data_IF_115365399915
#
_entry.id   IF_115365399915
#
_cell.length_a   1.000
_cell.length_b   1.000
_cell.length_c   1.000
_cell.angle_alpha   90.00
_cell.angle_beta   90.00
_cell.angle_gamma   90.00
#
_symmetry.space_group_name_H-M   'P 1'
#
loop_
_entity.id
_entity.type
_entity.pdbx_description
1 polymer ?
#
# COMPACT_ATOMS: atom_id res chain seq x y z
N UNK A 1 -51.35 53.76 12.26
CA UNK A 1 -51.58 52.59 11.07
C UNK A 1 -52.94 51.82 12.15
N UNK A 2 -52.49 51.31 13.64
CA UNK A 2 -53.74 50.36 13.60
C UNK A 2 -54.76 50.77 13.95
N UNK A 3 -54.80 52.23 14.08
CA UNK A 3 -56.48 53.19 14.44
C UNK A 3 -57.07 53.38 13.12
N UNK A 4 -56.42 52.98 11.94
CA UNK A 4 -56.58 53.24 10.53
C UNK A 4 -57.19 51.97 9.69
N UNK A 5 -56.48 50.89 10.07
CA UNK A 5 -56.99 49.38 9.73
C UNK A 5 -58.40 49.15 10.62
N UNK A 6 -58.43 49.16 11.64
CA UNK A 6 -59.40 49.08 12.61
C UNK A 6 -60.66 49.82 11.98
N UNK A 7 -60.70 50.56 11.34
CA UNK A 7 -62.03 51.87 10.93
C UNK A 7 -61.88 51.74 9.91
N UNK A 8 -61.16 51.01 9.00
CA UNK A 8 -61.43 50.24 7.39
C UNK A 8 -61.93 49.38 7.11
N UNK A 9 -62.07 48.20 8.09
CA UNK A 9 -62.04 47.01 7.30
C UNK A 9 -62.42 45.93 8.87
N UNK A 10 -63.68 45.41 8.95
CA UNK A 10 -64.42 44.64 9.90
C UNK A 10 -63.78 43.53 10.16
N UNK A 11 -62.63 43.33 10.95
CA UNK A 11 -61.65 42.17 10.80
C UNK A 11 -62.37 41.36 12.14
N UNK A 12 -62.77 39.87 11.92
CA UNK A 12 -63.18 38.65 12.62
C UNK A 12 -62.27 38.73 13.68
N UNK A 13 -62.90 38.69 14.94
CA UNK A 13 -62.16 38.72 16.27
C UNK A 13 -61.07 37.71 16.65
N UNK A 14 -61.34 36.42 15.98
CA UNK A 14 -60.48 35.24 15.73
C UNK A 14 -58.69 35.20 14.78
N UNK A 15 -59.34 36.29 13.83
CA UNK A 15 -58.14 36.61 12.85
C UNK A 15 -57.55 37.96 13.17
N UNK A 16 -57.82 38.56 14.26
CA UNK A 16 -57.57 40.11 14.93
C UNK A 16 -55.97 39.64 15.06
N UNK A 17 -55.46 39.01 16.15
CA UNK A 17 -53.85 38.51 16.68
C UNK A 17 -53.28 38.00 15.61
N UNK A 18 -53.71 37.44 14.34
CA UNK A 18 -52.64 37.03 13.27
C UNK A 18 -52.54 37.88 11.83
N UNK A 19 -53.78 39.00 11.76
CA UNK A 19 -53.73 40.24 11.53
C UNK A 19 -52.48 41.19 11.53
N UNK A 20 -52.76 41.33 13.20
CA UNK A 20 -51.81 42.24 13.49
C UNK A 20 -50.50 42.07 13.55
N UNK A 21 -50.34 40.42 14.00
CA UNK A 21 -48.64 40.06 14.00
C UNK A 21 -48.31 40.31 12.42
N UNK A 22 -49.00 40.17 11.45
CA UNK A 22 -48.62 39.73 10.16
C UNK A 22 -48.29 41.50 9.05
N UNK A 23 -49.50 42.67 10.08
CA UNK A 23 -49.33 43.67 9.73
C UNK A 23 -47.70 44.27 10.71
N UNK A 24 -47.64 44.09 11.62
CA UNK A 24 -46.49 44.45 12.29
C UNK A 24 -45.46 43.80 11.83
N UNK A 25 -45.03 42.67 11.24
CA UNK A 25 -43.78 42.07 10.59
C UNK A 25 -43.46 42.77 9.52
N UNK A 26 -44.78 42.53 8.10
CA UNK A 26 -44.20 43.88 7.23
C UNK A 26 -43.84 45.27 7.66
N UNK A 27 -44.42 45.65 8.41
CA UNK A 27 -44.19 47.01 9.20
C UNK A 27 -42.74 47.02 9.12
N UNK A 28 -42.19 45.94 10.31
CA UNK A 28 -40.82 45.84 10.58
C UNK A 28 -40.01 45.89 9.63
N UNK A 29 -40.52 44.96 8.42
CA UNK A 29 -39.36 44.81 7.11
C UNK A 29 -39.59 46.03 6.30
N UNK A 30 -40.69 47.14 6.17
CA UNK A 30 -40.79 47.93 5.53
C UNK A 30 -39.85 49.05 6.11
N UNK A 31 -39.91 49.21 7.16
CA UNK A 31 -39.17 50.48 8.49
C UNK A 31 -37.85 50.17 8.12
N UNK A 32 -37.05 48.78 8.16
CA UNK A 32 -35.69 48.38 7.67
C UNK A 32 -35.33 48.34 6.53
N UNK A 33 -36.16 48.41 5.73
CA UNK A 33 -36.01 48.70 4.12
C UNK A 33 -35.45 50.38 4.09
N UNK A 34 -36.21 51.18 4.47
CA UNK A 34 -36.55 52.47 4.19
C UNK A 34 -35.51 53.09 5.20
N UNK A 35 -35.02 52.60 6.64
CA UNK A 35 -33.71 52.96 6.68
C UNK A 35 -32.31 52.63 5.90
N UNK A 36 -32.30 51.57 5.54
CA UNK A 36 -31.06 51.38 4.61
C UNK A 36 -31.15 52.13 3.31
N UNK A 37 -32.27 51.93 2.86
CA UNK A 37 -31.90 52.79 1.63
C UNK A 37 -32.09 54.32 1.67
N UNK A 38 -32.69 54.96 2.96
CA UNK A 38 -32.72 56.30 2.96
C UNK A 38 -31.56 56.91 4.00
N UNK A 39 -31.97 55.88 5.77
CA UNK A 39 -31.40 56.43 6.29
C UNK A 39 -29.59 56.49 6.72
N UNK A 40 -29.83 55.27 6.44
CA UNK A 40 -28.13 54.98 5.92
C UNK A 40 -27.19 55.49 4.68
N UNK A 41 -27.84 55.40 3.49
CA UNK A 41 -27.70 55.83 2.25
C UNK A 41 -27.13 57.12 2.28
N UNK A 42 -27.83 58.09 2.68
CA UNK A 42 -27.76 59.58 3.14
C UNK A 42 -26.84 60.14 4.10
N UNK A 43 -26.00 61.05 4.13
CA UNK A 43 -25.01 61.61 5.18
C UNK A 43 -25.90 62.60 6.03
N UNK A 44 -27.09 62.95 5.51
CA UNK A 44 -27.41 64.58 6.15
C UNK A 44 -28.97 63.81 6.39
N UNK A 45 -30.39 64.97 7.17
CA UNK A 45 -31.57 64.69 6.94
C UNK A 45 -31.80 65.65 5.63
N UNK A 46 -31.43 66.19 5.57
CA UNK A 46 -32.11 67.37 4.55
C UNK A 46 -32.05 66.82 2.54
N UNK A 47 -30.61 65.88 2.49
CA UNK A 47 -30.46 64.79 1.41
C UNK A 47 -31.86 63.53 2.01
N UNK A 48 -32.02 63.26 2.87
CA UNK A 48 -33.02 61.98 3.18
C UNK A 48 -34.35 62.56 2.61
N UNK A 49 -34.56 64.17 3.32
CA UNK A 49 -36.05 64.53 3.32
C UNK A 49 -36.35 64.68 1.52
N UNK A 50 -35.22 65.41 0.70
CA UNK A 50 -35.15 65.26 -0.52
C UNK A 50 -35.44 64.54 -1.16
N UNK A 51 -34.69 63.29 -0.92
CA UNK A 51 -35.03 61.75 -1.78
C UNK A 51 -36.12 61.08 -1.63
N UNK A 52 -37.19 61.85 -0.46
CA UNK A 52 -37.75 60.87 0.29
C UNK A 52 -38.66 59.86 -0.88
N UNK A 53 -39.71 58.86 -0.34
CA UNK A 53 -39.73 57.96 -1.30
C UNK A 53 -41.52 58.64 -1.74
N UNK A 54 -41.79 58.61 -2.85
CA UNK A 54 -43.00 59.50 -2.76
C UNK A 54 -44.47 58.65 -2.88
N UNK A 55 -44.45 57.50 -2.32
CA UNK A 55 -45.27 56.77 -1.47
C UNK A 55 -45.28 57.08 0.11
N UNK A 56 -44.51 57.77 0.74
CA UNK A 56 -44.37 58.53 1.77
C UNK A 56 -45.03 59.54 2.11
N UNK A 57 -45.79 59.84 3.36
CA UNK A 57 -46.37 61.24 3.59
C UNK A 57 -45.05 61.83 3.97
N UNK A 58 -44.96 63.28 3.70
CA UNK A 58 -43.69 63.92 4.30
C UNK A 58 -43.13 64.14 5.74
N UNK A 59 -44.84 63.93 6.34
CA UNK A 59 -44.76 63.84 7.95
C UNK A 59 -44.87 62.74 8.73
N UNK A 60 -44.61 61.62 8.28
CA UNK A 60 -44.55 60.34 8.72
C UNK A 60 -43.04 60.45 8.87
N UNK A 61 -42.49 60.40 7.10
CA UNK A 61 -40.69 60.03 6.64
C UNK A 61 -40.25 61.15 8.20
N UNK A 62 -40.48 62.45 8.08
CA UNK A 62 -40.00 63.36 9.37
C UNK A 62 -39.70 62.64 10.42
N UNK A 63 -41.16 62.17 10.95
CA UNK A 63 -41.06 61.22 12.34
C UNK A 63 -40.27 60.04 12.65
N UNK A 64 -40.53 59.18 11.24
CA UNK A 64 -39.39 58.44 11.20
C UNK A 64 -37.69 58.81 11.37
N UNK A 65 -37.23 59.71 10.58
CA UNK A 65 -35.96 60.22 10.59
C UNK A 65 -35.39 60.78 12.73
N UNK A 66 -36.55 61.30 12.85
CA UNK A 66 -36.65 61.95 14.00
C UNK A 66 -36.66 60.77 15.58
N UNK A 67 -37.37 59.80 15.12
CA UNK A 67 -37.44 58.77 15.90
C UNK A 67 -36.30 57.61 15.88
N UNK A 68 -35.42 57.67 14.66
CA UNK A 68 -33.97 56.91 14.23
C UNK A 68 -32.66 57.76 14.88
N UNK A 69 -32.50 59.20 14.38
CA UNK A 69 -32.04 59.71 15.27
C UNK A 69 -31.91 59.78 16.90
N UNK A 70 -33.12 59.75 17.20
CA UNK A 70 -33.01 59.70 19.08
C UNK A 70 -32.31 58.70 20.02
N UNK A 71 -31.89 59.68 20.59
CA UNK A 71 -31.04 58.85 22.04
C UNK A 71 -31.55 57.34 22.51
N UNK A 72 -32.72 57.38 22.39
CA UNK A 72 -33.37 55.98 22.87
C UNK A 72 -33.41 54.97 21.83
N UNK A 73 -33.53 54.77 20.58
CA UNK A 73 -33.44 54.32 19.33
C UNK A 73 -32.16 53.54 19.53
N UNK A 74 -30.99 54.90 19.65
CA UNK A 74 -29.10 54.57 20.02
C UNK A 74 -29.22 53.18 21.05
N UNK A 75 -29.46 53.86 22.03
CA UNK A 75 -29.31 53.23 23.48
C UNK A 75 -30.03 51.41 23.22
N UNK A 76 -31.34 51.94 22.44
CA UNK A 76 -31.71 50.16 21.85
C UNK A 76 -30.95 49.63 20.98
N UNK A 77 -30.27 50.07 20.09
CA UNK A 77 -29.21 49.42 19.33
C UNK A 77 -28.31 48.81 19.91
N UNK A 78 -27.41 49.88 20.63
CA UNK A 78 -26.15 49.54 21.81
C UNK A 78 -26.45 48.45 22.68
N UNK A 79 -27.86 48.89 23.47
CA UNK A 79 -27.83 47.36 23.99
C UNK A 79 -28.40 45.77 23.71
N UNK A 80 -28.88 46.25 22.16
CA UNK A 80 -29.03 44.50 21.24
C UNK A 80 -27.49 44.48 20.54
N UNK A 81 -27.05 45.37 20.73
CA UNK A 81 -25.69 44.45 20.23
C UNK A 81 -24.65 44.49 21.41
N UNK A 82 -24.73 44.88 22.57
CA UNK A 82 -24.17 44.16 23.46
C UNK A 82 -24.55 43.01 23.61
N UNK A 83 -25.63 42.49 23.63
CA UNK A 83 -26.68 41.13 23.85
C UNK A 83 -26.33 40.46 22.85
N UNK A 84 -25.93 40.49 21.86
CA UNK A 84 -25.38 39.85 20.48
C UNK A 84 -24.19 39.57 20.55
N UNK A 85 -23.36 40.34 21.47
CA UNK A 85 -21.89 40.16 21.10
C UNK A 85 -21.44 39.22 22.22
N UNK A 86 -22.45 39.47 23.27
CA UNK A 86 -22.32 38.13 24.29
C UNK A 86 -22.76 36.56 23.81
N UNK A 87 -23.16 36.61 23.00
CA UNK A 87 -23.63 35.30 22.16
C UNK A 87 -22.22 34.95 21.51
N UNK A 88 -22.00 35.86 20.68
CA UNK A 88 -20.28 35.18 19.50
C UNK A 88 -19.77 33.89 20.25
N UNK A 89 -19.18 33.95 21.22
CA UNK A 89 -17.97 33.33 21.83
C UNK A 89 -18.97 31.78 21.88
N UNK A 90 -20.36 31.78 22.11
CA UNK A 90 -20.72 30.68 22.71
C UNK A 90 -21.37 29.75 21.10
N UNK A 91 -21.57 30.30 20.18
CA UNK A 91 -21.61 30.15 18.37
C UNK A 91 -20.54 29.34 17.91
N UNK A 92 -19.46 30.61 18.70
CA UNK A 92 -17.93 29.94 18.23
C UNK A 92 -17.88 28.67 18.71
N UNK A 93 -17.99 28.40 20.20
CA UNK A 93 -17.91 27.19 20.81
C UNK A 93 -18.51 25.81 20.25
N UNK A 94 -19.61 25.84 20.20
CA UNK A 94 -20.34 25.38 19.92
C UNK A 94 -19.91 24.83 17.96
N UNK A 95 -19.93 26.04 17.38
CA UNK A 95 -19.21 25.70 15.86
C UNK A 95 -17.24 24.52 15.96
N UNK A 96 -16.73 25.19 17.14
CA UNK A 96 -15.49 24.50 17.34
C UNK A 96 -15.62 22.45 17.61
N UNK A 97 -16.68 22.30 18.89
CA UNK A 97 -17.32 21.04 19.01
C UNK A 97 -17.45 20.48 18.17
N UNK A 98 -18.22 21.06 16.93
CA UNK A 98 -19.09 20.37 16.08
C UNK A 98 -17.81 19.92 15.22
N UNK A 99 -16.91 20.80 14.79
CA UNK A 99 -15.71 20.44 13.86
C UNK A 99 -14.70 19.16 14.73
N UNK A 100 -14.72 19.53 15.84
CA UNK A 100 -13.49 18.76 16.77
C UNK A 100 -14.17 17.15 16.40
N UNK A 101 -15.18 16.69 16.87
CA UNK A 101 -16.37 15.52 16.39
C UNK A 101 -16.40 14.83 15.03
N UNK A 102 -15.98 16.08 14.15
CA UNK A 102 -16.46 15.28 12.74
C UNK A 102 -14.92 15.11 12.31
N UNK A 103 -13.55 15.53 13.37
CA UNK A 103 -12.33 15.46 12.57
C UNK A 103 -12.27 13.51 13.54
N UNK A 104 -12.42 14.22 14.93
CA UNK A 104 -12.45 12.63 15.65
C UNK A 104 -13.36 11.19 15.13
N UNK A 105 -14.40 11.37 14.86
CA UNK A 105 -15.05 10.56 13.50
C UNK A 105 -14.82 10.29 12.38
N UNK A 106 -13.60 10.70 11.91
CA UNK A 106 -12.95 10.37 10.79
C UNK A 106 -11.83 9.69 10.64
N UNK A 107 -11.40 10.15 11.69
CA UNK A 107 -9.85 9.08 12.32
C UNK A 107 -10.09 8.09 12.37
N UNK A 108 -11.68 8.06 13.08
CA UNK A 108 -11.96 6.40 13.70
C UNK A 108 -12.38 5.32 13.04
N UNK A 109 -13.23 6.38 12.13
CA UNK A 109 -13.75 5.29 10.23
C UNK A 109 -12.39 5.14 9.93
N UNK A 110 -11.32 5.97 9.09
CA UNK A 110 -9.80 5.60 8.64
C UNK A 110 -9.29 4.85 9.34
N UNK A 111 -8.94 4.44 10.72
CA UNK A 111 -8.74 3.38 11.47
C UNK A 111 -9.35 2.22 11.35
N UNK A 112 -10.38 1.76 11.49
CA UNK A 112 -11.37 0.44 11.25
C UNK A 112 -11.06 0.62 9.47
N UNK A 113 -11.31 1.27 8.59
CA UNK A 113 -10.74 0.75 7.43
C UNK A 113 -9.92 0.37 6.84
N UNK A 114 -9.26 0.90 7.68
CA UNK A 114 -7.17 0.34 7.02
C UNK A 114 -6.92 -0.57 7.96
N UNK A 115 -7.81 -0.99 9.10
CA UNK A 115 -7.00 -1.76 10.05
C UNK A 115 -8.41 -3.64 8.94
N UNK A 116 -8.98 -3.21 8.64
CA UNK A 116 -9.76 -4.12 8.10
C UNK A 116 -9.36 -4.51 6.58
N UNK A 117 -8.93 -3.55 5.92
CA UNK A 117 -8.59 -3.62 4.18
C UNK A 117 -6.77 -4.93 4.96
N UNK A 118 -5.69 -3.56 6.07
CA UNK A 118 -4.63 -4.80 6.43
C UNK A 118 -4.86 -6.00 6.63
N UNK A 119 -6.01 -6.25 7.23
CA UNK A 119 -6.29 -7.69 7.58
C UNK A 119 -6.84 -8.71 6.48
N UNK A 120 -7.83 -7.68 5.34
CA UNK A 120 -7.94 -8.56 3.85
C UNK A 120 -6.77 -8.73 3.24
N UNK A 121 -5.80 -7.64 3.28
CA UNK A 121 -4.81 -8.05 2.22
C UNK A 121 -4.05 -8.95 2.80
N UNK A 122 -3.82 -9.39 4.42
CA UNK A 122 -3.05 -9.92 4.50
C UNK A 122 -3.62 -11.71 4.83
N UNK A 123 -5.05 -11.95 4.72
CA UNK A 123 -5.58 -12.94 4.40
C UNK A 123 -4.93 -13.65 2.57
N UNK A 124 -5.37 -12.12 1.82
CA UNK A 124 -5.35 -12.57 0.62
C UNK A 124 -3.91 -12.78 0.10
N UNK A 125 -2.86 -12.24 0.87
CA UNK A 125 -1.88 -13.13 0.62
C UNK A 125 -1.19 -13.90 1.10
N UNK A 126 -1.61 -14.34 2.07
CA UNK A 126 -1.45 -15.91 2.84
C UNK A 126 -1.76 -17.15 1.60
N UNK A 127 -3.23 -16.61 1.17
CA UNK A 127 -3.90 -17.58 0.21
C UNK A 127 -3.21 -17.93 -0.88
N UNK A 128 -2.50 -16.80 -1.42
CA UNK A 128 -1.70 -16.99 -2.85
C UNK A 128 -0.58 -17.70 -2.77
N UNK A 129 0.11 -17.01 -1.70
CA UNK A 129 1.60 -17.71 -0.95
C UNK A 129 1.31 -19.56 -1.16
N UNK A 130 0.42 -20.03 -0.46
CA UNK A 130 -0.34 -21.08 0.12
C UNK A 130 -0.96 -22.08 -1.56
N UNK A 131 -1.47 -21.51 -2.16
CA UNK A 131 -1.70 -21.74 -3.63
C UNK A 131 -0.78 -22.19 -4.86
N UNK A 132 0.35 -21.11 -5.10
CA UNK A 132 1.22 -20.99 -5.74
C UNK A 132 2.65 -21.51 -5.77
N UNK A 133 3.15 -21.84 -4.30
CA UNK A 133 3.91 -22.57 -3.96
C UNK A 133 4.42 -23.59 -4.47
N UNK A 134 3.52 -24.86 -4.48
CA UNK A 134 3.42 -26.35 -4.85
C UNK A 134 3.25 -25.77 -5.87
N UNK A 135 3.10 -24.85 -7.27
CA UNK A 135 2.94 -24.98 -8.43
C UNK A 135 4.28 -24.52 -9.50
N UNK A 136 4.90 -23.92 -8.15
CA UNK A 136 6.31 -23.34 -8.88
C UNK A 136 7.27 -24.65 -8.40
N UNK A 137 7.17 -25.39 -7.17
CA UNK A 137 8.03 -26.56 -6.91
C UNK A 137 7.80 -27.51 -8.18
N UNK A 138 6.91 -27.89 -8.52
CA UNK A 138 6.50 -28.72 -9.46
C UNK A 138 7.30 -28.24 -10.94
N UNK A 139 7.51 -27.55 -11.87
CA UNK A 139 7.89 -26.66 -12.52
C UNK A 139 9.37 -26.98 -12.69
N UNK A 140 9.92 -26.70 -11.21
CA UNK A 140 11.35 -26.71 -11.20
C UNK A 140 11.65 -28.03 -11.38
N UNK A 141 11.10 -29.54 -10.45
CA UNK A 141 11.20 -30.23 -10.59
C UNK A 141 11.51 -31.13 -11.79
N UNK A 142 10.18 -30.90 -12.55
CA UNK A 142 10.62 -31.55 -14.18
C UNK A 142 11.61 -30.82 -15.17
N UNK A 143 12.05 -29.71 -14.37
CA UNK A 143 13.12 -29.08 -15.30
C UNK A 143 14.39 -29.58 -15.05
N UNK A 144 14.68 -30.04 -13.76
CA UNK A 144 15.76 -30.73 -13.09
C UNK A 144 15.66 -32.04 -13.63
N UNK A 145 14.30 -32.57 -13.66
CA UNK A 145 14.34 -33.84 -14.23
C UNK A 145 15.29 -34.33 -15.54
N UNK A 146 14.56 -33.46 -16.19
CA UNK A 146 14.85 -33.21 -18.02
C UNK A 146 16.02 -33.18 -18.07
N UNK A 147 16.96 -32.13 -16.79
CA UNK A 147 18.41 -31.59 -17.46
C UNK A 147 19.57 -32.53 -17.06
N UNK A 148 18.97 -33.88 -15.71
CA UNK A 148 19.87 -34.74 -15.25
C UNK A 148 19.21 -36.03 -16.40
N UNK A 149 18.16 -36.58 -16.89
CA UNK A 149 18.07 -37.27 -18.45
C UNK A 149 19.09 -37.04 -19.27
N UNK A 150 19.02 -35.99 -19.53
CA UNK A 150 19.98 -35.57 -20.61
C UNK A 150 21.33 -35.60 -20.38
N UNK A 151 21.54 -35.38 -19.64
CA UNK A 151 23.52 -35.52 -19.15
C UNK A 151 23.52 -37.08 -19.06
N UNK A 152 22.93 -37.78 -18.37
CA UNK A 152 23.07 -39.31 -18.07
C UNK A 152 23.02 -39.74 -19.84
N UNK A 153 22.10 -39.51 -20.62
CA UNK A 153 22.07 -39.67 -21.71
C UNK A 153 23.32 -39.59 -22.51
N UNK A 154 24.06 -38.27 -22.36
CA UNK A 154 24.96 -37.85 -22.90
C UNK A 154 26.38 -39.06 -22.52
N UNK A 155 26.28 -38.85 -21.38
CA UNK A 155 27.12 -40.07 -20.25
C UNK A 155 27.49 -40.83 -21.11
N UNK A 156 26.42 -41.90 -21.43
CA UNK A 156 26.22 -43.13 -21.83
C UNK A 156 26.17 -43.32 -23.37
N UNK A 157 26.15 -42.59 -23.59
CA UNK A 157 26.28 -42.18 -25.77
C UNK A 157 28.01 -42.52 -25.67
N UNK A 158 28.97 -41.51 -24.41
CA UNK A 158 30.11 -41.21 -24.93
C UNK A 158 30.58 -42.65 -24.27
N UNK A 159 30.31 -43.44 -23.19
CA UNK A 159 30.76 -44.57 -23.19
C UNK A 159 30.65 -45.92 -23.94
N UNK A 160 29.22 -45.77 -24.65
CA UNK A 160 29.12 -47.09 -25.61
C UNK A 160 29.89 -46.94 -26.44
N UNK A 161 30.07 -45.45 -27.22
CA UNK A 161 31.28 -45.09 -28.58
C UNK A 161 32.80 -45.47 -27.80
N UNK A 162 32.78 -45.34 -26.97
CA UNK A 162 34.35 -45.38 -26.13
C UNK A 162 34.04 -46.90 -26.72
N UNK A 163 33.31 -48.15 -25.87
CA UNK A 163 33.53 -49.65 -25.83
C UNK A 163 33.40 -50.03 -27.46
N UNK A 164 32.83 -49.39 -28.15
CA UNK A 164 32.47 -49.96 -29.61
C UNK A 164 33.47 -49.48 -30.14
N UNK A 165 34.76 -48.27 -30.12
CA UNK A 165 35.75 -48.23 -30.95
C UNK A 165 36.97 -49.13 -29.82
N UNK A 166 36.87 -49.31 -28.64
CA UNK A 166 37.69 -50.33 -28.28
C UNK A 166 37.57 -52.01 -28.83
N UNK A 167 36.29 -52.26 -28.67
CA UNK A 167 36.15 -53.60 -29.36
C UNK A 167 36.53 -53.71 -30.93
N UNK A 168 36.07 -52.59 -32.07
CA UNK A 168 36.94 -52.44 -33.31
C UNK A 168 38.32 -52.42 -33.39
N UNK A 169 38.97 -51.91 -32.34
CA UNK A 169 40.46 -51.98 -32.11
C UNK A 169 40.89 -53.30 -32.00
N UNK A 170 40.28 -53.88 -30.60
CA UNK A 170 40.68 -55.15 -30.18
C UNK A 170 40.45 -56.51 -31.51
N UNK A 171 39.40 -56.55 -32.05
CA UNK A 171 38.84 -57.21 -33.04
C UNK A 171 39.93 -57.13 -34.52
N UNK A 172 40.58 -56.05 -34.80
CA UNK A 172 41.92 -55.25 -35.99
C UNK A 172 42.97 -55.97 -35.57
N UNK A 173 43.45 -55.69 -34.10
CA UNK A 173 44.41 -56.75 -33.78
C UNK A 173 44.20 -58.57 -33.70
N UNK A 174 43.17 -58.42 -33.46
CA UNK A 174 42.93 -60.24 -33.36
C UNK A 174 43.36 -60.99 -35.09
N UNK A 175 42.26 -59.86 -35.50
CA UNK A 175 42.37 -60.52 -37.18
C UNK A 175 43.96 -59.94 -37.55
N UNK A 176 44.34 -59.25 -37.27
CA UNK A 176 45.71 -59.10 -38.05
C UNK A 176 46.79 -60.11 -37.71
N UNK A 177 46.90 -60.43 -36.10
CA UNK A 177 47.61 -61.42 -35.06
C UNK A 177 47.47 -62.57 -36.23
N UNK A 178 46.18 -63.32 -36.20
CA UNK A 178 45.49 -64.70 -36.60
C UNK A 178 46.24 -64.61 -38.02
N UNK A 179 46.11 -63.55 -39.08
CA UNK A 179 46.44 -63.88 -39.98
C UNK A 179 47.80 -64.07 -40.28
N UNK A 180 48.57 -63.64 -39.56
CA UNK A 180 50.26 -63.45 -39.71
C UNK A 180 50.42 -64.77 -39.29
N UNK A 181 49.74 -65.28 -37.91
CA UNK A 181 49.76 -66.68 -37.46
C UNK A 181 49.49 -67.51 -39.02
N UNK A 182 48.62 -67.40 -39.27
CA UNK A 182 48.11 -68.77 -40.29
C UNK A 182 49.28 -68.51 -41.81
N UNK A 183 49.79 -67.72 -41.82
CA UNK A 183 50.56 -67.14 -42.80
C UNK A 183 52.04 -68.10 -42.49
N UNK A 184 52.34 -68.25 -41.10
CA UNK A 184 53.44 -68.28 -40.83
C UNK A 184 53.33 -70.23 -40.91
N UNK A 185 52.35 -70.79 -41.01
CA UNK A 185 52.20 -72.25 -40.69
C UNK A 185 50.66 -72.44 -41.28
N UNK A 186 51.02 -73.37 -42.02
CA UNK A 186 49.34 -73.09 -43.31
C UNK A 186 48.76 -74.58 -42.54
N UNK A 187 49.50 -75.48 -41.67
CA UNK A 187 48.85 -76.72 -41.01
C UNK A 187 48.01 -76.84 -39.78
N UNK A 188 48.37 -75.32 -39.03
CA UNK A 188 47.57 -75.40 -37.60
C UNK A 188 46.37 -74.92 -37.65
N UNK A 189 45.12 -75.82 -37.55
CA UNK A 189 43.94 -74.97 -37.14
C UNK A 189 43.54 -74.73 -35.65
N UNK A 190 44.14 -72.91 -35.85
CA UNK A 190 43.67 -72.66 -34.65
C UNK A 190 42.20 -71.96 -34.49
N UNK A 191 41.35 -72.58 -33.43
CA UNK A 191 39.92 -72.22 -32.92
C UNK A 191 39.54 -71.15 -33.08
N UNK A 192 38.86 -70.19 -33.70
CA UNK A 192 38.21 -68.62 -32.78
C UNK A 192 38.57 -68.48 -31.43
N UNK A 193 37.62 -69.38 -30.66
CA UNK A 193 36.79 -68.96 -29.54
C UNK A 193 38.63 -69.70 -28.41
N UNK A 194 39.68 -69.81 -28.81
CA UNK A 194 40.59 -70.15 -27.92
C UNK A 194 41.06 -68.58 -28.08
N UNK A 195 41.22 -67.67 -28.83
CA UNK A 195 41.85 -66.31 -28.64
C UNK A 195 40.79 -65.22 -27.87
N UNK A 196 39.13 -65.73 -27.69
CA UNK A 196 38.60 -64.75 -27.03
C UNK A 196 39.32 -64.23 -25.80
N UNK A 197 39.75 -62.67 -26.08
CA UNK A 197 40.15 -62.18 -24.55
C UNK A 197 38.84 -61.57 -23.72
N UNK A 198 37.96 -62.45 -23.58
CA UNK A 198 36.80 -62.15 -22.99
C UNK A 198 36.52 -62.90 -22.06
N UNK A 199 37.08 -63.63 -21.16
CA UNK A 199 36.72 -63.72 -20.20
C UNK A 199 37.81 -63.42 -18.71
N UNK A 200 37.42 -62.37 -18.23
CA UNK A 200 38.29 -62.12 -16.80
C UNK A 200 36.57 -62.42 -16.46
N UNK A 201 36.48 -63.10 -15.40
CA UNK A 201 35.51 -63.67 -14.64
C UNK A 201 34.21 -61.94 -13.65
N UNK A 202 33.00 -61.46 -14.24
CA UNK A 202 32.77 -60.53 -13.91
C UNK A 202 32.81 -60.46 -12.38
N UNK A 203 32.81 -61.40 -11.45
CA UNK A 203 32.51 -61.06 -9.97
C UNK A 203 33.45 -61.06 -8.85
N UNK A 204 34.92 -60.54 -9.61
CA UNK A 204 36.11 -60.22 -8.80
C UNK A 204 37.11 -58.72 -8.94
N UNK A 205 36.18 -58.69 -10.54
CA UNK A 205 36.89 -56.93 -10.97
C UNK A 205 35.96 -56.23 -10.07
N UNK A 206 34.58 -56.08 -9.58
CA UNK A 206 33.59 -55.31 -9.25
C UNK A 206 33.87 -55.40 -7.71
N UNK A 207 34.35 -56.26 -7.18
CA UNK A 207 34.36 -55.57 -5.61
C UNK A 207 35.92 -55.18 -5.36
N UNK A 208 36.56 -55.72 -6.07
CA UNK A 208 38.36 -54.55 -6.61
C UNK A 208 37.78 -53.28 -6.97
N UNK A 209 37.02 -52.57 -7.69
CA UNK A 209 37.07 -51.63 -8.03
C UNK A 209 36.13 -50.53 -7.24
N UNK A 210 35.15 -51.57 -6.58
CA UNK A 210 34.09 -50.78 -5.15
C UNK A 210 34.57 -50.83 -4.05
N UNK A 211 35.57 -51.67 -4.15
CA UNK A 211 36.84 -51.33 -2.67
C UNK A 211 38.03 -50.11 -2.85
N UNK A 212 38.31 -50.14 -3.97
CA UNK A 212 39.12 -48.73 -4.24
C UNK A 212 38.51 -47.20 -4.15
N UNK A 213 37.21 -47.61 -4.86
CA UNK A 213 36.62 -46.13 -4.58
C UNK A 213 35.89 -46.23 -2.91
N UNK A 214 35.45 -46.64 -1.89
CA UNK A 214 35.26 -47.24 -0.78
C UNK A 214 36.48 -46.05 -0.14
N UNK A 215 37.93 -47.08 -0.31
CA UNK A 215 39.40 -46.32 0.39
C UNK A 215 39.38 -44.78 -0.05
N UNK A 216 38.93 -44.34 -1.52
CA UNK A 216 38.85 -42.98 -1.87
C UNK A 216 38.59 -42.04 -1.05
N UNK A 217 36.64 -42.36 -0.83
CA UNK A 217 35.72 -41.90 0.05
C UNK A 217 36.78 -41.82 1.71
N UNK A 218 36.94 -42.72 1.91
CA UNK A 218 37.48 -42.60 3.39
C UNK A 218 38.63 -42.11 3.62
N UNK A 219 40.02 -42.39 2.94
CA UNK A 219 40.70 -41.21 2.90
C UNK A 219 40.67 -39.71 3.14
N UNK A 220 39.85 -39.24 2.21
CA UNK A 220 39.54 -38.26 2.37
C UNK A 220 38.77 -37.32 3.51
N UNK A 221 38.43 -38.07 4.56
CA UNK A 221 37.82 -37.80 5.68
C UNK A 221 38.61 -37.83 6.99
N UNK A 222 39.85 -38.63 6.88
CA UNK A 222 40.83 -38.41 8.51
C UNK A 222 41.94 -37.64 8.42
N UNK A 223 41.80 -36.89 7.26
CA UNK A 223 43.17 -35.87 6.76
C UNK A 223 42.97 -34.72 7.08
N UNK A 224 41.98 -34.08 7.92
CA UNK A 224 42.27 -32.51 8.04
C UNK A 224 42.21 -32.35 10.08
N UNK A 225 43.63 -32.98 10.55
CA UNK A 225 43.26 -32.14 12.03
C UNK A 225 42.98 -31.19 12.39
N UNK A 226 42.15 -30.46 12.96
CA UNK A 226 42.51 -30.75 14.56
C UNK A 226 44.16 -29.45 14.96
N UNK A 227 43.03 -28.05 15.10
CA UNK A 227 44.58 -27.55 15.86
C UNK A 227 44.31 -26.18 15.84
N UNK A 228 44.17 -25.86 17.18
CA UNK A 228 43.88 -24.55 17.39
C UNK A 228 42.96 -23.35 18.30
N UNK A 229 42.91 -24.40 19.54
CA UNK A 229 41.96 -23.42 20.10
C UNK A 229 42.69 -22.63 21.31
N UNK A 230 42.58 -21.25 21.77
CA UNK A 230 42.81 -20.46 22.95
C UNK A 230 43.43 -19.35 22.50
N UNK A 231 43.57 -18.33 22.83
CA UNK A 231 44.45 -17.34 23.71
C UNK A 231 43.86 -16.11 23.77
N UNK A 232 42.94 -15.15 24.08
CA UNK A 232 42.73 -14.16 25.04
C UNK A 232 43.66 -13.22 25.29
N UNK A 233 45.03 -12.23 24.56
CA UNK A 233 45.20 -11.48 25.53
C UNK A 233 45.41 -10.19 25.13
N UNK A 234 44.26 -9.02 25.96
CA UNK A 234 44.70 -7.99 26.67
C UNK A 234 45.97 -8.10 27.00
N UNK A 235 46.90 -6.47 26.43
CA UNK A 235 47.61 -5.96 27.07
C UNK A 235 48.36 -5.10 25.97
N UNK A 236 48.87 -3.74 25.88
CA UNK A 236 48.73 -3.05 27.06
C UNK A 236 48.98 -1.38 26.26
N UNK A 237 48.02 -0.26 26.63
CA UNK A 237 48.29 0.67 27.27
C UNK A 237 49.77 1.33 26.66
N UNK A 238 50.31 2.08 25.78
CA UNK A 238 51.50 3.17 25.71
C UNK A 238 50.40 4.49 25.28
N UNK A 239 50.59 5.16 26.06
CA UNK A 239 50.15 6.82 25.76
C UNK A 239 51.57 7.66 24.91
N UNK A 240 50.94 8.58 24.73
CA UNK A 240 51.65 9.79 24.25
C UNK A 240 52.50 9.90 23.54
N UNK A 241 52.68 10.42 21.96
CA UNK A 241 53.33 11.73 21.94
C UNK A 241 52.85 12.02 20.74
N UNK A 242 52.56 13.53 20.89
CA UNK A 242 52.55 14.78 19.96
C UNK A 242 53.70 15.15 19.42
N UNK A 243 53.33 15.93 18.10
CA UNK A 243 54.39 16.85 17.57
C UNK A 243 54.47 16.20 16.63
N UNK A 244 53.96 16.62 15.27
CA UNK A 244 53.90 17.59 14.21
C UNK A 244 52.80 17.88 13.18
#
# INVERSE_FOLDING_TARGET
MCKYIKAKYDILEEAKPWVFHSIQVAWRKYKNQLKKDYFEYYANDELRMENRPVDVSESHFKDLLNYWNSDSHKILLSSVLAVAVKFIPIIIFSLSIHVGYSVILLRLLYCVVRTVLFSVTTVIGNLIIWLFIPVLGAIEDRMQQKMEEMEERMQQRMLEKFNAHKDAWEQEITLNVVSQLRRMNSGLQIDPNMLNFSVRSPGEALSAQQNVIQLINRLSTDSNNRGGENGEREDGDIGDLDLT
#
